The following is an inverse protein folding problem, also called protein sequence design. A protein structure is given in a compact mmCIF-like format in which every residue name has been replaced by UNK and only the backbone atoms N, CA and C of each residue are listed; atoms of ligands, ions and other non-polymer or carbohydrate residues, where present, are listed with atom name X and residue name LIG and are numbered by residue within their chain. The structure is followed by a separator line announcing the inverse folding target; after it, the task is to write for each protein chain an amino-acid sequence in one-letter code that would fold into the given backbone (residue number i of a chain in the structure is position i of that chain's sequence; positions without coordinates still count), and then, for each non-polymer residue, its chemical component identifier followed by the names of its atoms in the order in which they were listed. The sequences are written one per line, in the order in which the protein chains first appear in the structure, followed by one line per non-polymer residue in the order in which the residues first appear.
data_IF_737435930180
#
_entry.id   IF_737435930180
#
_cell.length_a   1.000
_cell.length_b   1.000
_cell.length_c   1.000
_cell.angle_alpha   90.00
_cell.angle_beta   90.00
_cell.angle_gamma   90.00
#
_symmetry.space_group_name_H-M   'P 1'
#
loop_
_entity.id
_entity.type
_entity.pdbx_description
1 polymer ?
#
# COMPACT_ATOMS: atom_id res chain seq x y z
N UNK A 1 23.31 6.03 11.73
CA UNK A 1 24.46 5.90 10.48
C UNK A 1 24.73 4.76 10.36
N UNK A 2 23.43 3.47 10.37
CA UNK A 2 24.11 1.81 10.04
C UNK A 2 22.81 1.76 8.69
N UNK A 3 22.55 2.77 8.04
CA UNK A 3 21.97 1.97 6.92
C UNK A 3 22.59 1.73 5.71
N UNK A 4 23.99 1.77 5.62
CA UNK A 4 24.77 1.98 4.35
C UNK A 4 25.25 0.49 4.12
N UNK A 5 25.37 -0.46 5.06
CA UNK A 5 26.30 -1.52 4.81
C UNK A 5 25.87 -2.82 4.17
N UNK A 6 24.95 -3.03 3.63
CA UNK A 6 24.43 -3.96 3.07
C UNK A 6 23.87 -3.88 1.30
N UNK A 7 23.91 -4.40 0.53
CA UNK A 7 23.68 -3.98 -0.65
C UNK A 7 22.85 -4.82 -1.41
N UNK A 8 21.65 -4.86 -0.44
CA UNK A 8 20.49 -5.69 -0.50
C UNK A 8 19.34 -4.97 -0.71
N UNK A 9 19.30 -3.77 -1.52
CA UNK A 9 18.20 -3.33 -1.96
C UNK A 9 16.97 -3.19 -2.11
N UNK A 10 16.53 -4.51 -2.29
CA UNK A 10 14.81 -4.74 -2.47
C UNK A 10 14.94 -5.99 -1.59
N UNK A 11 13.97 -5.73 -1.04
CA UNK A 11 13.15 -7.27 -0.19
C UNK A 11 11.71 -7.82 -1.12
N UNK A 12 11.63 -8.92 -1.70
CA UNK A 12 10.81 -9.40 -2.41
C UNK A 12 10.28 -10.39 -1.70
N UNK A 13 9.21 -10.44 -1.11
CA UNK A 13 8.44 -11.77 -1.04
C UNK A 13 7.22 -12.30 -1.90
N UNK A 14 7.30 -13.25 -2.28
CA UNK A 14 6.50 -14.27 -2.87
C UNK A 14 5.51 -14.59 -2.23
N UNK A 15 4.46 -13.73 -2.47
CA UNK A 15 2.93 -14.37 -1.78
C UNK A 15 2.37 -15.89 -2.40
N UNK A 16 1.63 -16.25 -3.40
CA UNK A 16 1.82 -16.91 -3.83
C UNK A 16 1.02 -16.88 -5.55
N UNK A 17 1.42 -17.23 -6.18
CA UNK A 17 1.30 -17.62 -7.60
C UNK A 17 -0.01 -17.79 -8.04
N UNK A 18 -0.82 -16.60 -8.61
CA UNK A 18 -1.96 -16.08 -8.89
C UNK A 18 -3.10 -16.91 -9.63
N UNK A 19 -2.53 -17.05 -11.02
CA UNK A 19 -2.66 -18.66 -11.95
C UNK A 19 -1.20 -19.37 -12.54
N UNK A 20 -1.80 -20.15 -13.38
CA UNK A 20 -0.42 -20.82 -13.61
C UNK A 20 -1.12 -21.26 -15.05
N UNK A 21 -1.06 -20.39 -16.62
CA UNK A 21 -1.72 -21.57 -17.42
C UNK A 21 -0.51 -21.37 -18.90
N UNK A 22 -0.27 -22.04 -19.39
CA UNK A 22 0.60 -22.21 -20.33
C UNK A 22 2.00 -21.34 -20.30
N UNK A 23 2.90 -21.65 -19.23
CA UNK A 23 4.16 -20.85 -18.43
C UNK A 23 3.96 -19.64 -18.68
N UNK A 24 2.99 -19.07 -18.13
CA UNK A 24 2.91 -17.64 -17.28
C UNK A 24 2.00 -18.02 -16.25
N UNK A 25 2.86 -17.28 -14.86
CA UNK A 25 2.84 -17.80 -14.05
C UNK A 25 2.88 -16.28 -12.97
N UNK A 26 2.02 -15.36 -13.51
CA UNK A 26 1.97 -13.74 -12.28
C UNK A 26 2.01 -14.26 -10.82
N UNK A 27 3.00 -14.24 -10.16
CA UNK A 27 3.28 -14.07 -8.77
C UNK A 27 2.75 -13.22 -8.41
N UNK A 28 2.12 -13.25 -7.24
CA UNK A 28 1.52 -11.83 -5.86
C UNK A 28 2.83 -12.22 -5.44
N UNK A 29 3.73 -11.22 -5.42
CA UNK A 29 4.72 -10.63 -5.53
C UNK A 29 5.17 -9.47 -4.62
N UNK A 30 5.50 -9.07 -3.00
CA UNK A 30 5.05 -7.80 -2.84
C UNK A 30 6.86 -7.05 -2.84
N UNK A 31 7.51 -6.25 -3.67
CA UNK A 31 8.17 -5.85 -3.47
C UNK A 31 8.59 -4.44 -2.53
N UNK A 32 9.78 -4.79 -1.78
CA UNK A 32 9.98 -3.41 -0.78
C UNK A 32 10.84 -2.91 -1.44
N UNK A 33 11.12 -1.79 -2.17
CA UNK A 33 12.53 -1.29 -2.56
C UNK A 33 12.29 0.42 -1.07
N UNK A 34 13.54 1.16 -1.75
CA UNK A 34 13.72 2.44 -0.97
C UNK A 34 12.73 3.22 -1.38
N UNK A 35 12.46 3.37 -2.85
CA UNK A 35 11.45 4.08 -3.43
C UNK A 35 9.83 3.86 -2.85
N UNK A 36 9.15 2.47 -3.00
CA UNK A 36 8.27 1.97 -2.34
C UNK A 36 8.27 2.12 -0.78
N UNK A 37 9.33 2.25 -0.15
CA UNK A 37 9.09 2.65 1.21
C UNK A 37 8.60 4.17 1.34
N UNK A 38 9.33 5.47 0.57
CA UNK A 38 8.95 6.27 0.68
C UNK A 38 7.35 6.92 0.05
N UNK A 39 7.17 5.89 -0.90
CA UNK A 39 5.56 6.56 -1.20
C UNK A 39 4.62 5.38 -0.18
N UNK A 40 5.21 4.79 0.53
CA UNK A 40 4.24 4.08 1.46
C UNK A 40 4.58 4.99 2.45
N UNK A 41 5.32 5.35 3.19
CA UNK A 41 5.41 6.99 4.34
C UNK A 41 4.36 7.80 3.73
N UNK A 42 4.31 7.92 2.48
CA UNK A 42 3.12 9.27 2.44
C UNK A 42 2.28 9.14 2.07
N UNK A 43 1.58 7.84 0.87
CA UNK A 43 0.32 7.25 1.40
C UNK A 43 -0.15 7.63 3.07
N UNK A 44 0.55 6.48 3.93
CA UNK A 44 0.38 6.43 5.18
C UNK A 44 0.33 7.72 6.19
N UNK A 45 0.97 8.79 5.56
CA UNK A 45 1.02 9.73 6.80
C UNK A 45 0.17 10.84 5.72
N UNK A 46 -0.16 11.32 4.63
CA UNK A 46 -1.32 12.04 4.04
C UNK A 46 -2.66 11.17 4.79
N UNK A 47 -2.24 9.65 4.34
CA UNK A 47 -4.01 9.12 4.69
C UNK A 47 -4.58 9.48 6.44
N UNK A 48 -3.18 9.28 7.11
CA UNK A 48 -3.27 9.37 8.67
C UNK A 48 -4.02 11.37 8.63
N UNK A 49 -3.74 12.08 8.19
CA UNK A 49 -3.88 13.51 8.23
C UNK A 49 -5.25 13.42 7.84
N UNK A 50 -5.96 13.11 6.35
CA UNK A 50 -6.99 13.09 6.05
C UNK A 50 -7.89 12.63 6.50
N UNK A 51 -7.41 11.09 7.44
CA UNK A 51 -8.33 10.82 8.52
C UNK A 51 -8.98 11.41 9.30
N UNK A 52 -7.63 11.96 10.23
CA UNK A 52 -8.70 13.11 11.64
C UNK A 52 -8.92 14.30 10.60
N UNK A 53 -8.97 14.62 9.19
CA UNK A 53 -10.00 15.82 9.22
C UNK A 53 -10.96 15.16 8.76
N UNK A 54 -11.50 14.54 8.31
CA UNK A 54 -12.69 13.77 7.65
C UNK A 54 -13.33 13.09 8.97
N UNK A 55 -12.98 12.62 10.44
CA UNK A 55 -13.58 12.31 11.67
C UNK A 55 -13.81 13.50 12.07
N UNK A 56 -13.52 14.76 12.10
CA UNK A 56 -13.86 16.01 12.47
C UNK A 56 -14.79 16.55 11.35
N UNK A 57 -14.66 16.66 10.79
CA UNK A 57 -15.28 17.47 9.16
C UNK A 57 -16.58 16.64 9.43
N UNK A 58 -16.68 15.70 9.36
CA UNK A 58 -18.24 14.68 9.04
C UNK A 58 -18.73 14.11 10.56
N UNK A 59 -18.31 14.72 11.66
CA UNK A 59 -19.26 14.80 12.77
C UNK A 59 -20.79 15.45 12.46
N UNK A 60 -21.94 14.71 12.45
CA UNK A 60 -23.33 14.81 11.92
C UNK A 60 -23.66 14.40 11.35
N UNK A 61 -23.24 13.93 9.96
CA UNK A 61 -23.62 13.02 8.84
C UNK A 61 -23.79 12.16 8.96
N UNK A 62 -25.22 11.82 8.36
CA UNK A 62 -25.33 9.99 8.51
C UNK A 62 -24.75 9.27 7.49
N UNK A 63 -23.43 9.79 6.55
CA UNK A 63 -22.86 9.40 5.45
C UNK A 63 -21.29 8.68 6.13
N UNK A 64 -21.12 9.08 7.55
CA UNK A 64 -19.81 8.86 7.73
C UNK A 64 -19.22 7.36 7.82
N UNK A 65 -20.07 6.03 8.20
CA UNK A 65 -19.15 5.04 7.83
C UNK A 65 -18.78 4.95 6.87
N UNK A 66 -19.99 4.75 5.27
CA UNK A 66 -19.39 4.49 3.74
C UNK A 66 -18.31 5.26 3.74
N UNK A 67 -18.17 6.66 4.02
CA UNK A 67 -17.36 7.78 3.65
C UNK A 67 -15.72 7.04 4.27
N UNK A 68 -15.64 6.26 5.37
CA UNK A 68 -14.44 5.67 5.98
C UNK A 68 -14.28 4.77 4.95
N UNK A 69 -15.21 3.59 5.01
CA UNK A 69 -15.02 2.59 3.94
C UNK A 69 -14.51 2.39 2.92
N UNK A 70 -14.92 3.47 2.15
CA UNK A 70 -13.80 3.98 0.67
C UNK A 70 -12.71 4.24 0.76
N UNK A 71 -12.39 5.09 1.66
CA UNK A 71 -11.46 5.91 2.44
C UNK A 71 -10.42 4.51 2.65
N UNK A 72 -10.40 3.82 3.72
CA UNK A 72 -10.16 3.06 3.81
C UNK A 72 -9.62 1.73 2.30
N UNK A 73 -10.49 1.44 2.23
CA UNK A 73 -10.77 0.75 0.76
C UNK A 73 -9.56 1.64 -0.49
N UNK A 74 -9.68 2.97 -0.28
CA UNK A 74 -8.65 3.57 -1.44
C UNK A 74 -7.10 3.48 -0.72
N UNK A 75 -6.99 3.53 0.35
CA UNK A 75 -5.38 3.38 0.91
C UNK A 75 -5.17 2.34 0.82
N UNK A 76 -5.93 1.12 1.21
CA UNK A 76 -5.22 -0.24 0.95
C UNK A 76 -5.16 -0.83 -0.45
N UNK A 77 -6.23 -0.16 -1.34
CA UNK A 77 -5.86 -0.53 -2.57
C UNK A 77 -4.14 -0.07 -3.21
N UNK A 78 -4.36 1.35 -3.24
CA UNK A 78 -3.34 2.30 -2.86
C UNK A 78 -1.90 1.37 -3.01
N UNK A 79 -1.85 1.10 -1.18
CA UNK A 79 -0.57 0.54 -0.95
C UNK A 79 -0.11 -1.29 -1.32
N UNK A 80 -1.31 -1.57 -2.11
CA UNK A 80 -1.16 -3.34 -2.71
C UNK A 80 -0.55 -2.83 -3.77
N UNK A 81 -1.13 -1.28 -4.37
CA UNK A 81 -0.65 -1.31 -6.00
C UNK A 81 1.37 -0.96 -5.91
N UNK A 82 1.55 -0.20 -4.66
CA UNK A 82 2.93 0.48 -4.53
C UNK A 82 4.08 -0.51 -4.33
N UNK A 83 3.11 -1.76 -3.53
CA UNK A 83 4.19 -3.23 -2.87
C UNK A 83 4.02 -4.23 -4.27
N UNK A 84 3.32 -4.05 -5.12
CA UNK A 84 3.33 -4.56 -6.60
C UNK A 84 4.34 -4.94 -7.29
N UNK A 85 4.93 -6.13 -7.80
CA UNK A 85 5.89 -6.39 -8.06
C UNK A 85 5.56 -6.71 -9.44
N UNK A 86 4.29 -6.41 -9.95
CA UNK A 86 4.28 -7.14 -11.01
C UNK A 86 3.25 -6.12 -12.38
N UNK A 87 3.84 -5.48 -13.17
CA UNK A 87 3.13 -4.70 -14.36
C UNK A 87 2.96 -6.12 -15.56
#
# INVERSE_FOLDING_TARGET
MAFTSSGQQVFVQNLWTWFNVGGFAPGISLHLDGLSLLMMGMITGVGFLIHIFASWYMRGEEGYARFFSYFNLFVASMLLLVLGDNL
#
